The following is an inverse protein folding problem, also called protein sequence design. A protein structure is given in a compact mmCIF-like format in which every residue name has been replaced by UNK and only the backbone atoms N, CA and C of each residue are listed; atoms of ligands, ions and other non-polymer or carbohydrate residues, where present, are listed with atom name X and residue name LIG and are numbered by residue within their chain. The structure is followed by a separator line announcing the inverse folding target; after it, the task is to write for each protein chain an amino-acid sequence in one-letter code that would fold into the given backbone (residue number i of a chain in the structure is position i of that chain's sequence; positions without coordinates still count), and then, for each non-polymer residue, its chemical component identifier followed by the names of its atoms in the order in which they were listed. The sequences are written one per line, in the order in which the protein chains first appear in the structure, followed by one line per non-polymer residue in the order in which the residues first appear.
data_IF_016351946046
#
_entry.id   IF_016351946046
#
_cell.length_a   1.000
_cell.length_b   1.000
_cell.length_c   1.000
_cell.angle_alpha   90.00
_cell.angle_beta   90.00
_cell.angle_gamma   90.00
#
_symmetry.space_group_name_H-M   'P 1'
#
loop_
_entity.id
_entity.type
_entity.pdbx_description
1 polymer ?
#
# COMPACT_ATOMS: atom_id res chain seq x y z
N UNK A 1 -8.72 -5.42 -5.35
CA UNK A 1 -9.22 -4.90 -4.28
C UNK A 1 -9.84 -3.44 -4.34
N UNK A 2 -10.90 -3.43 -3.66
CA UNK A 2 -11.52 -1.91 -3.10
C UNK A 2 -11.34 -1.22 -1.95
N UNK A 3 -10.79 -0.24 -1.95
CA UNK A 3 -10.64 0.18 -0.48
C UNK A 3 -11.40 1.68 -0.36
N UNK A 4 -12.10 1.31 0.78
CA UNK A 4 -12.77 2.84 1.53
C UNK A 4 -11.90 3.62 2.06
N UNK A 5 -11.61 5.01 2.10
CA UNK A 5 -10.53 5.35 2.94
C UNK A 5 -11.31 6.38 3.55
N UNK A 6 -10.99 6.61 5.02
CA UNK A 6 -11.11 7.70 5.30
C UNK A 6 -10.75 8.24 5.34
N UNK A 7 -10.62 9.89 5.27
CA UNK A 7 -9.85 11.15 4.77
C UNK A 7 -10.67 11.71 5.88
N UNK A 8 -11.23 12.61 6.30
CA UNK A 8 -12.43 13.07 7.10
C UNK A 8 -13.34 12.86 7.66
N UNK A 9 -12.94 12.34 9.42
CA UNK A 9 -14.49 12.09 10.02
C UNK A 9 -14.03 10.27 10.85
N UNK A 10 -15.30 9.88 11.11
CA UNK A 10 -14.92 8.62 11.32
C UNK A 10 -14.73 7.52 11.29
N UNK A 11 -13.89 6.46 11.11
CA UNK A 11 -13.91 5.38 10.45
C UNK A 11 -15.00 4.53 10.26
N UNK A 12 -15.62 4.42 11.30
CA UNK A 12 -17.31 3.94 10.93
C UNK A 12 -18.24 4.25 9.89
N UNK A 13 -17.88 5.23 9.20
CA UNK A 13 -18.07 5.85 8.02
C UNK A 13 -17.61 4.86 6.57
N UNK A 14 -16.49 4.71 6.81
CA UNK A 14 -15.67 4.05 5.56
C UNK A 14 -15.88 2.61 5.64
N UNK A 15 -16.20 2.04 7.26
CA UNK A 15 -16.60 0.42 7.29
C UNK A 15 -17.68 0.29 6.76
N UNK A 16 -19.28 1.13 7.28
CA UNK A 16 -20.26 0.91 6.67
C UNK A 16 -20.40 1.38 4.99
N UNK A 17 -19.95 1.98 4.51
CA UNK A 17 -19.70 2.00 2.73
C UNK A 17 -19.12 0.81 2.47
N UNK A 18 -17.79 0.59 2.69
CA UNK A 18 -16.81 -0.90 2.42
C UNK A 18 -18.32 -1.74 1.93
N UNK A 19 -18.79 -2.55 3.77
CA UNK A 19 -19.56 -3.58 3.38
C UNK A 19 -21.17 -2.95 2.92
N UNK A 20 -21.60 -1.97 3.06
CA UNK A 20 -22.72 -1.65 1.98
C UNK A 20 -22.27 -1.90 0.49
N UNK A 21 -21.43 -1.84 0.05
CA UNK A 21 -20.49 -2.30 -1.43
C UNK A 21 -20.42 -3.80 -1.42
N UNK A 22 -19.85 -4.33 -0.44
CA UNK A 22 -19.56 -5.74 -0.75
C UNK A 22 -20.46 -6.60 -0.44
N UNK A 23 -21.77 -5.94 0.28
CA UNK A 23 -23.11 -6.88 0.06
C UNK A 23 -23.40 -7.41 -1.72
N UNK A 24 -23.99 -5.50 -1.47
CA UNK A 24 -24.08 -5.02 -3.33
C UNK A 24 -23.64 -5.87 -4.22
N UNK A 25 -22.21 -5.98 -4.45
CA UNK A 25 -21.24 -6.85 -5.33
C UNK A 25 -21.96 -8.24 -5.46
N UNK A 26 -21.77 -8.31 -3.89
CA UNK A 26 -21.85 -9.90 -3.89
C UNK A 26 -23.24 -10.52 -4.43
N UNK A 27 -24.49 -9.85 -4.44
CA UNK A 27 -25.52 -10.06 -4.84
C UNK A 27 -26.29 -10.07 -6.10
N UNK A 28 -25.35 -8.71 -6.39
CA UNK A 28 -25.68 -8.18 -8.03
C UNK A 28 -25.04 -8.23 -9.03
N UNK A 29 -23.36 -8.89 -8.77
CA UNK A 29 -22.19 -9.11 -9.47
C UNK A 29 -22.17 -10.81 -9.67
N UNK A 30 -22.63 -11.35 -8.19
CA UNK A 30 -22.70 -12.71 -8.50
C UNK A 30 -20.81 -12.88 -8.00
N UNK A 31 -20.56 -11.86 -7.22
CA UNK A 31 -19.24 -12.02 -6.88
C UNK A 31 -18.63 -13.16 -5.76
N UNK A 32 -17.25 -13.85 -5.42
CA UNK A 32 -16.92 -13.50 -3.65
C UNK A 32 -16.90 -12.56 -3.42
N UNK A 33 -16.81 -12.43 -2.17
CA UNK A 33 -16.39 -10.89 -1.78
C UNK A 33 -15.63 -11.24 -0.26
N UNK A 34 -14.46 -10.86 0.05
CA UNK A 34 -14.19 -10.83 1.25
C UNK A 34 -13.50 -9.29 1.89
N UNK A 35 -14.20 -9.14 3.07
CA UNK A 35 -13.56 -7.83 3.83
C UNK A 35 -12.38 -8.49 4.72
N UNK A 36 -11.66 -7.16 4.39
CA UNK A 36 -10.30 -7.17 5.31
C UNK A 36 -10.31 -5.46 5.96
N UNK A 37 -8.96 -4.95 6.68
CA UNK A 37 -8.56 -4.35 7.82
C UNK A 37 -10.25 -4.16 8.55
N UNK A 38 -10.11 -2.61 8.47
CA UNK A 38 -11.15 -2.28 9.19
C UNK A 38 -12.91 -2.55 9.28
N UNK A 39 -12.93 -3.30 8.14
CA UNK A 39 -14.17 -3.93 7.73
C UNK A 39 -14.16 -5.11 7.53
N UNK A 40 -13.47 -6.12 8.41
CA UNK A 40 -13.27 -7.43 8.65
C UNK A 40 -13.38 -7.34 9.86
N UNK A 41 -14.29 -8.22 10.64
CA UNK A 41 -14.25 -8.51 11.92
C UNK A 41 -12.95 -8.71 12.93
N UNK A 42 -12.56 -9.46 12.10
CA UNK A 42 -11.46 -10.07 13.01
C UNK A 42 -9.89 -8.61 12.65
N UNK A 43 -10.21 -8.03 11.48
CA UNK A 43 -8.76 -7.18 11.33
C UNK A 43 -7.68 -7.60 10.47
N UNK A 44 -8.31 -8.48 9.65
CA UNK A 44 -7.27 -9.03 9.48
C UNK A 44 -7.17 -8.15 8.03
N UNK A 45 -5.16 -7.89 7.88
CA UNK A 45 -4.65 -7.45 6.63
C UNK A 45 -5.38 -7.81 5.38
N UNK A 46 -4.96 -7.16 4.42
CA UNK A 46 -5.09 -7.87 3.34
C UNK A 46 -4.06 -8.89 2.58
N UNK A 47 -3.13 -8.82 2.86
CA UNK A 47 -2.07 -10.08 2.86
C UNK A 47 -2.76 -11.23 3.54
N UNK A 48 -2.93 -10.98 4.77
CA UNK A 48 -3.64 -12.42 5.71
C UNK A 48 -4.91 -12.83 4.68
N UNK A 49 -5.54 -12.00 4.77
CA UNK A 49 -6.69 -12.13 3.36
C UNK A 49 -6.77 -13.12 2.35
N UNK A 50 -5.77 -12.53 1.50
CA UNK A 50 -5.00 -12.96 0.34
C UNK A 50 -4.67 -14.30 0.29
N UNK A 51 -3.90 -14.92 1.38
CA UNK A 51 -3.25 -15.85 1.93
C UNK A 51 -4.63 -16.79 2.40
N UNK A 52 -5.25 -16.57 2.83
CA UNK A 52 -6.63 -17.51 3.39
C UNK A 52 -7.60 -17.38 2.37
N UNK A 53 -7.72 -16.88 1.81
CA UNK A 53 -9.28 -16.61 0.84
C UNK A 53 -9.40 -17.96 -0.21
N UNK A 54 -10.40 -19.21 -0.18
CA UNK A 54 -11.04 -20.21 -0.22
C UNK A 54 -9.80 -21.45 -0.34
N UNK A 55 -8.91 -21.06 0.54
CA UNK A 55 -8.44 -22.52 1.45
C UNK A 55 -8.64 -22.34 2.57
N UNK A 56 -8.79 -21.17 3.74
CA UNK A 56 -8.91 -21.77 5.40
C UNK A 56 -9.65 -20.63 5.42
N UNK A 57 -10.31 -19.72 4.73
CA UNK A 57 -11.23 -18.82 4.85
C UNK A 57 -12.58 -18.83 3.70
N UNK A 58 -13.49 -18.93 4.05
CA UNK A 58 -15.25 -18.56 3.14
C UNK A 58 -15.67 -17.71 2.77
N UNK A 59 -15.97 -16.98 1.16
CA UNK A 59 -16.63 -15.05 1.72
C UNK A 59 -17.10 -15.42 2.41
N UNK A 60 -17.06 -13.73 2.50
CA UNK A 60 -17.84 -13.24 3.78
C UNK A 60 -19.31 -12.87 3.09
N UNK A 61 -19.63 -12.34 1.84
CA UNK A 61 -20.63 -12.39 0.93
C UNK A 61 -20.80 -13.14 -0.85
N UNK A 62 -21.28 -13.22 -0.87
CA UNK A 62 -21.82 -13.46 -2.61
C UNK A 62 -21.75 -15.27 -2.27
N UNK A 63 -21.29 -15.75 -3.51
CA UNK A 63 -20.52 -17.11 -3.81
C UNK A 63 -19.45 -17.91 -2.92
N UNK A 64 -19.34 -19.17 -2.89
CA UNK A 64 -18.41 -19.75 -1.86
C UNK A 64 -17.00 -20.07 -3.04
N UNK A 65 -17.24 -19.44 -4.34
CA UNK A 65 -16.56 -20.15 -5.23
C UNK A 65 -15.94 -19.03 -6.08
N UNK A 66 -14.76 -18.83 -6.56
CA UNK A 66 -14.20 -17.91 -7.37
C UNK A 66 -15.20 -17.77 -8.82
N UNK A 67 -15.73 -16.41 -8.85
CA UNK A 67 -16.37 -16.66 -10.32
C UNK A 67 -15.42 -17.15 -11.50
N UNK A 68 -15.79 -17.74 -12.49
CA UNK A 68 -14.83 -18.00 -13.35
C UNK A 68 -13.90 -16.72 -14.45
N UNK A 69 -14.53 -15.83 -14.79
CA UNK A 69 -14.24 -14.55 -14.92
C UNK A 69 -14.32 -13.09 -14.59
N UNK A 70 -14.24 -13.13 -13.11
CA UNK A 70 -14.09 -12.14 -12.54
C UNK A 70 -12.90 -12.38 -10.87
N UNK A 71 -12.69 -13.28 -10.60
CA UNK A 71 -12.44 -14.02 -9.36
C UNK A 71 -12.92 -13.48 -8.06
N UNK A 72 -12.81 -12.78 -7.63
CA UNK A 72 -13.28 -12.77 -6.19
C UNK A 72 -12.63 -11.10 -5.79
N UNK A 73 -13.42 -10.44 -4.83
CA UNK A 73 -13.24 -8.85 -4.26
C UNK A 73 -12.62 -9.36 -3.32
N UNK A 74 -11.80 -8.44 -2.95
CA UNK A 74 -11.44 -7.83 -1.45
C UNK A 74 -11.86 -6.37 -1.33
N UNK A 75 -12.55 -5.88 -0.44
CA UNK A 75 -13.18 -4.94 0.24
C UNK A 75 -12.82 -4.48 1.10
N UNK A 76 -12.32 -3.13 1.69
CA UNK A 76 -11.99 -2.99 3.18
C UNK A 76 -11.84 -1.48 3.88
N UNK A 77 -12.10 -1.11 4.69
CA UNK A 77 -12.25 -0.16 5.10
C UNK A 77 -11.14 0.62 6.24
N UNK A 78 -9.82 1.33 5.92
CA UNK A 78 -8.76 1.66 6.30
C UNK A 78 -8.71 3.33 6.21
N UNK A 79 -7.16 3.40 6.99
CA UNK A 79 -6.80 4.90 6.70
C UNK A 79 -6.08 4.97 5.52
N UNK A 80 -5.53 6.01 4.56
CA UNK A 80 -4.67 6.26 3.93
C UNK A 80 -3.48 5.69 3.69
N UNK A 81 -2.79 5.31 3.03
CA UNK A 81 -1.74 4.60 2.68
C UNK A 81 -0.64 5.03 1.59
N UNK A 82 0.54 5.34 1.98
CA UNK A 82 1.62 6.06 0.88
C UNK A 82 2.03 4.76 0.11
N UNK A 83 1.89 4.37 -1.30
CA UNK A 83 2.50 3.53 -2.31
C UNK A 83 4.00 4.38 -2.75
N UNK A 84 5.10 4.09 -2.60
CA UNK A 84 6.24 4.30 -3.20
C UNK A 84 7.43 3.41 -3.77
N UNK A 85 7.98 3.49 -4.23
CA UNK A 85 8.88 2.57 -5.41
C UNK A 85 10.01 3.72 -5.24
N UNK A 86 11.06 3.09 -4.82
CA UNK A 86 12.60 2.96 -5.28
C UNK A 86 13.02 2.46 -6.10
N UNK A 87 13.96 2.89 -7.55
CA UNK A 87 14.37 2.61 -8.20
C UNK A 87 16.19 2.23 -7.79
N UNK A 88 16.54 1.33 -8.05
CA UNK A 88 18.22 1.04 -7.60
C UNK A 88 18.93 1.50 -9.01
N UNK A 89 19.69 1.94 -9.06
CA UNK A 89 20.70 2.05 -10.05
C UNK A 89 21.32 1.23 -10.93
N UNK A 90 20.97 -0.12 -10.21
CA UNK A 90 21.21 -1.25 -10.94
C UNK A 90 20.50 -2.23 -11.03
N UNK A 91 20.43 -3.59 -11.89
CA UNK A 91 19.56 -4.39 -11.84
C UNK A 91 19.39 -5.40 -11.06
N UNK A 92 20.34 -5.23 -9.94
CA UNK A 92 20.21 -6.24 -8.82
C UNK A 92 19.08 -6.34 -8.28
N UNK A 93 18.62 -7.36 -8.40
CA UNK A 93 17.39 -7.98 -7.98
C UNK A 93 17.29 -8.29 -6.33
N UNK A 94 18.86 -8.90 -6.08
CA UNK A 94 19.40 -9.72 -4.93
C UNK A 94 19.31 -8.32 -3.35
N UNK A 95 20.32 -7.60 -4.17
CA UNK A 95 19.97 -6.19 -3.35
C UNK A 95 18.63 -5.37 -2.82
N UNK A 96 17.85 -5.53 -4.05
CA UNK A 96 16.58 -4.63 -4.03
C UNK A 96 15.47 -6.14 -2.98
N UNK A 97 15.73 -7.19 -2.99
CA UNK A 97 15.10 -8.04 -1.86
C UNK A 97 15.87 -7.94 -0.62
N UNK A 98 16.98 -8.03 -0.27
CA UNK A 98 17.55 -8.01 1.16
C UNK A 98 17.44 -6.67 1.61
N UNK A 99 17.39 -5.34 0.88
CA UNK A 99 16.89 -3.93 1.47
C UNK A 99 15.31 -4.00 1.75
N UNK A 100 14.33 -5.05 1.14
CA UNK A 100 13.11 -4.95 1.66
C UNK A 100 12.85 -5.81 2.67
N UNK A 101 13.15 -6.60 2.82
CA UNK A 101 13.69 -7.78 4.11
C UNK A 101 13.99 -6.47 5.28
N UNK A 102 14.95 -5.74 5.32
CA UNK A 102 15.73 -5.36 6.45
C UNK A 102 14.12 -3.95 6.66
N UNK A 103 14.08 -3.54 5.75
CA UNK A 103 12.82 -2.41 6.00
C UNK A 103 11.36 -2.63 6.13
N UNK A 104 10.59 -4.11 5.97
CA UNK A 104 9.61 -4.29 6.02
C UNK A 104 9.50 -4.46 7.42
N UNK A 105 8.17 -4.28 8.37
CA UNK A 105 7.74 -4.50 10.02
C UNK A 105 7.96 -5.87 10.09
N UNK A 106 7.34 -7.25 9.03
CA UNK A 106 7.03 -8.15 9.67
C UNK A 106 8.39 -8.98 10.04
N UNK A 107 9.82 -8.04 9.61
CA UNK A 107 10.87 -9.33 9.32
C UNK A 107 11.94 -8.17 10.53
N UNK A 108 11.21 -7.16 11.18
CA UNK A 108 11.96 -6.53 12.26
C UNK A 108 12.66 -4.99 11.93
N UNK A 109 11.93 -4.66 10.61
CA UNK A 109 11.91 -3.72 10.17
C UNK A 109 11.22 -2.65 10.53
N UNK A 110 10.75 -1.36 9.57
CA UNK A 110 10.22 -0.27 10.23
C UNK A 110 8.97 -0.43 10.42
N UNK A 111 8.35 -0.02 11.35
CA UNK A 111 6.74 0.53 11.71
C UNK A 111 5.98 0.44 10.62
N UNK A 112 4.67 -0.05 10.19
CA UNK A 112 3.59 0.12 9.23
C UNK A 112 4.15 -0.04 7.96
N UNK A 113 5.59 -0.61 7.76
CA UNK A 113 6.13 -0.99 6.19
C UNK A 113 5.95 -2.25 5.55
N UNK A 114 5.66 -2.14 4.71
CA UNK A 114 5.47 -3.11 4.19
C UNK A 114 6.55 -3.02 2.76
N UNK A 115 7.94 -4.30 2.67
CA UNK A 115 8.09 -3.88 1.61
C UNK A 115 8.13 -5.38 0.35
N UNK A 116 8.47 -5.08 -0.87
CA UNK A 116 8.93 -6.23 -2.04
C UNK A 116 10.00 -5.76 -2.46
N UNK A 117 10.85 -6.61 -2.82
CA UNK A 117 11.54 -6.26 -4.18
C UNK A 117 11.28 -6.90 -4.95
N UNK A 118 11.74 -5.98 -6.49
CA UNK A 118 11.39 -6.31 -7.87
C UNK A 118 12.44 -6.07 -8.83
N UNK A 119 12.61 -7.11 -9.87
CA UNK A 119 13.38 -6.55 -10.92
C UNK A 119 12.52 -6.38 -12.04
N UNK A 120 12.48 -5.02 -12.52
CA UNK A 120 12.09 -4.51 -13.73
C UNK A 120 12.70 -4.95 -14.99
N UNK A 121 12.58 -6.31 -15.27
CA UNK A 121 14.29 -6.63 -16.52
C UNK A 121 13.27 -5.59 -18.07
N UNK A 122 12.68 -5.13 -18.29
CA UNK A 122 12.10 -4.07 -19.34
C UNK A 122 13.00 -2.77 -19.20
N UNK A 123 12.91 -2.40 -18.36
CA UNK A 123 13.95 -1.38 -17.46
C UNK A 123 15.41 -1.02 -17.21
N UNK A 124 15.80 -2.83 -17.01
CA UNK A 124 17.08 -2.66 -16.76
C UNK A 124 17.44 -2.34 -15.15
N UNK A 125 16.60 -2.37 -14.24
CA UNK A 125 16.62 -1.85 -13.00
C UNK A 125 16.14 -2.58 -12.33
N UNK A 126 16.02 -2.86 -10.99
CA UNK A 126 15.51 -3.27 -9.71
C UNK A 126 14.83 -2.20 -8.77
N UNK A 127 13.85 -2.58 -7.99
CA UNK A 127 13.18 -1.88 -7.26
C UNK A 127 12.91 -2.21 -5.91
N UNK A 128 12.80 -1.03 -5.07
CA UNK A 128 12.14 -1.75 -3.74
C UNK A 128 11.08 -1.14 -3.53
N UNK A 129 9.34 -1.48 -3.72
CA UNK A 129 7.94 -1.05 -3.55
C UNK A 129 7.71 -0.77 -1.97
N UNK A 130 7.32 0.13 -2.12
CA UNK A 130 7.29 -0.12 0.14
C UNK A 130 5.18 0.39 -0.03
N UNK A 131 4.51 0.18 0.79
CA UNK A 131 3.65 0.69 1.52
C UNK A 131 3.55 1.02 2.85
N UNK A 132 3.36 2.25 2.55
CA UNK A 132 3.58 2.74 4.07
C UNK A 132 1.89 2.94 4.72
N UNK A 133 1.54 1.81 5.94
CA UNK A 133 0.36 1.63 5.57
C UNK A 133 -0.20 2.33 7.48
N UNK A 134 0.75 3.10 7.99
CA UNK A 134 0.46 3.90 9.19
C UNK A 134 1.63 5.13 9.29
N UNK A 135 1.14 6.34 8.73
CA UNK A 135 1.71 7.16 8.27
C UNK A 135 2.67 7.90 9.48
N UNK A 136 1.61 7.51 10.84
CA UNK A 136 2.24 7.96 12.19
C UNK A 136 2.92 7.85 12.59
N UNK A 137 3.33 6.70 12.65
CA UNK A 137 4.79 5.70 13.18
C UNK A 137 5.51 5.52 12.11
N UNK A 138 5.47 5.66 10.30
CA UNK A 138 6.97 5.95 9.61
C UNK A 138 5.45 6.54 8.69
N UNK A 139 6.32 8.13 8.32
CA UNK A 139 6.46 8.62 7.44
C UNK A 139 7.22 8.34 5.86
N UNK A 140 6.68 9.33 4.63
CA UNK A 140 7.65 8.85 3.24
C UNK A 140 8.52 9.44 3.65
N UNK A 141 9.36 10.92 4.40
CA UNK A 141 10.49 10.72 4.16
C UNK A 141 11.46 10.15 5.27
N UNK A 142 11.05 9.69 5.97
CA UNK A 142 11.73 8.40 7.45
C UNK A 142 11.85 7.42 6.55
N UNK A 143 11.08 6.95 5.73
CA UNK A 143 10.96 6.04 4.72
C UNK A 143 12.24 5.94 3.52
N UNK A 144 11.84 7.13 3.17
CA UNK A 144 12.76 7.46 2.16
C UNK A 144 14.85 7.34 2.74
N UNK A 145 14.63 7.99 3.47
CA UNK A 145 16.27 8.13 4.63
C UNK A 145 16.87 6.64 5.14
N UNK A 146 15.67 5.62 5.66
CA UNK A 146 15.87 4.23 5.18
C UNK A 146 16.29 3.72 4.39
N UNK A 147 15.73 3.39 3.32
CA UNK A 147 15.98 3.11 1.70
C UNK A 147 17.23 3.57 1.43
N UNK A 148 17.38 4.81 1.63
CA UNK A 148 18.98 5.41 1.16
C UNK A 148 20.15 4.60 2.44
N UNK A 149 19.72 4.43 3.45
CA UNK A 149 20.70 3.39 4.65
C UNK A 149 20.87 1.90 3.85
N UNK A 150 19.78 1.78 4.01
CA UNK A 150 19.55 -0.43 3.54
C UNK A 150 20.40 0.05 2.23
N UNK A 151 20.68 1.37 0.64
CA UNK A 151 21.47 0.67 -0.07
C UNK A 151 22.59 1.23 -0.08
N UNK A 152 23.09 1.41 1.08
CA UNK A 152 24.52 2.05 1.58
C UNK A 152 25.18 0.71 1.90
N UNK A 153 24.10 0.35 2.87
CA UNK A 153 24.81 -0.82 3.15
C UNK A 153 24.65 -2.24 2.48
N UNK A 154 23.93 -2.29 1.64
CA UNK A 154 23.93 -3.24 -0.14
C UNK A 154 24.92 -2.94 -1.09
N UNK A 155 26.05 -1.83 -0.86
CA UNK A 155 26.61 -1.05 -2.10
C UNK A 155 25.85 -1.29 -3.03
N UNK A 156 24.42 -0.10 -2.97
CA UNK A 156 23.89 0.00 -4.20
C UNK A 156 23.52 1.16 -3.92
N UNK A 157 22.97 2.26 -4.92
CA UNK A 157 22.57 3.61 -4.94
C UNK A 157 21.19 3.26 -5.25
N UNK A 158 20.40 4.47 -4.92
CA UNK A 158 18.92 4.52 -5.29
C UNK A 158 19.18 5.87 -6.15
N UNK A 159 18.47 5.73 -7.43
CA UNK A 159 18.43 6.35 -8.98
C UNK A 159 17.15 7.20 -8.74
N UNK A 160 15.81 7.06 -8.47
CA UNK A 160 14.93 7.49 -8.31
C UNK A 160 13.74 7.13 -7.52
N UNK A 161 12.89 8.07 -6.57
CA UNK A 161 11.68 7.80 -5.98
C UNK A 161 10.69 7.97 -6.46
N UNK A 162 9.39 6.97 -6.54
CA UNK A 162 7.93 7.52 -7.46
C UNK A 162 7.33 7.10 -6.58
N UNK A 163 6.17 8.48 -6.01
CA UNK A 163 5.09 8.28 -5.30
C UNK A 163 4.04 7.70 -6.46
N UNK A 164 3.33 6.62 -5.92
CA UNK A 164 2.34 5.80 -6.67
C UNK A 164 1.09 6.36 -6.77
N UNK A 165 0.07 6.93 -7.13
CA UNK A 165 -0.77 7.40 -7.08
C UNK A 165 -0.92 8.97 -5.86
N UNK A 166 -1.79 9.15 -4.43
CA UNK A 166 -1.50 10.20 -3.80
C UNK A 166 -1.33 9.95 -2.29
N UNK A 167 -0.72 10.69 -1.64
CA UNK A 167 -0.22 11.12 -0.14
C UNK A 167 -1.63 11.84 0.14
N UNK A 168 -2.02 12.06 1.77
CA UNK A 168 -2.62 12.78 2.54
C UNK A 168 -1.89 14.03 2.52
N UNK A 169 -2.52 15.33 2.26
CA UNK A 169 -1.80 16.35 2.57
C UNK A 169 -1.25 16.94 3.95
N UNK A 170 -2.03 16.20 4.97
CA UNK A 170 -0.90 16.28 6.59
C UNK A 170 0.12 15.66 6.04
N UNK A 171 0.54 14.11 5.61
CA UNK A 171 1.86 13.79 5.30
C UNK A 171 2.53 14.34 4.41
N UNK A 172 2.38 15.35 3.47
CA UNK A 172 3.14 16.36 2.38
C UNK A 172 3.39 17.71 3.67
N UNK A 173 2.54 18.02 4.33
CA UNK A 173 3.24 19.09 5.33
C UNK A 173 4.42 18.98 6.35
N UNK A 174 4.35 17.48 6.68
CA UNK A 174 5.24 17.04 7.46
C UNK A 174 6.88 16.94 6.74
N UNK A 175 7.00 16.82 5.25
CA UNK A 175 7.86 16.89 4.66
C UNK A 175 8.55 18.10 4.33
N UNK A 176 10.10 17.85 4.63
CA UNK A 176 10.80 19.24 4.59
C UNK A 176 11.16 19.87 3.26
N UNK A 177 11.25 21.08 2.69
CA UNK A 177 11.21 21.76 1.53
C UNK A 177 12.38 21.05 1.27
N UNK A 178 13.74 20.54 1.45
CA UNK A 178 14.55 19.53 0.84
C UNK A 178 14.35 18.91 -0.14
N UNK A 179 13.45 18.01 0.58
CA UNK A 179 13.06 16.74 0.28
C UNK A 179 11.90 16.83 -0.97
N UNK A 180 11.07 17.92 -0.27
CA UNK A 180 9.70 18.41 -1.35
C UNK A 180 11.21 18.49 -2.68
N UNK A 181 11.75 19.67 -2.98
CA UNK A 181 12.49 19.60 -3.51
C UNK A 181 12.92 18.53 -4.96
N UNK A 182 13.84 17.86 -3.75
CA UNK A 182 14.62 17.18 -4.60
C UNK A 182 14.04 15.66 -5.27
N UNK A 183 11.84 15.61 -4.60
CA UNK A 183 11.95 14.77 -5.22
C UNK A 183 10.65 15.43 -5.92
N UNK A 184 10.10 16.35 -6.33
CA UNK A 184 9.43 17.35 -6.89
C UNK A 184 8.52 16.87 -6.60
N UNK A 185 8.16 17.20 -5.41
CA UNK A 185 6.46 16.84 -4.47
C UNK A 185 5.93 18.02 -4.92
N UNK A 186 4.64 17.97 -4.44
CA UNK A 186 3.75 19.38 -4.53
C UNK A 186 2.11 18.96 -4.37
N UNK A 187 1.34 19.90 -3.95
CA UNK A 187 0.01 19.79 -3.47
C UNK A 187 -0.44 19.11 -4.82
N UNK A 188 -0.35 19.07 -5.26
CA UNK A 188 -1.33 17.98 -6.70
C UNK A 188 -0.48 16.38 -6.18
N UNK A 189 0.10 16.50 -5.62
CA UNK A 189 0.06 14.87 -5.08
C UNK A 189 -0.65 14.48 -4.14
N UNK A 190 -0.96 15.52 -3.47
CA UNK A 190 -2.31 15.10 -2.30
C UNK A 190 -3.07 14.69 -2.72
N UNK A 191 -4.41 13.85 -1.91
CA UNK A 191 -5.44 13.50 -2.15
C UNK A 191 -6.61 14.65 -1.97
N UNK A 192 -6.33 15.59 -1.05
CA UNK A 192 -7.29 17.14 -0.90
C UNK A 192 -6.96 17.96 -1.95
N UNK A 193 -5.42 18.14 -2.39
CA UNK A 193 -4.98 18.72 -2.79
C UNK A 193 -5.78 18.61 -4.70
N UNK A 194 -6.12 17.61 -4.84
CA UNK A 194 -6.57 16.99 -6.43
C UNK A 194 -8.82 17.22 -6.10
N UNK A 195 -8.48 17.12 -4.61
CA UNK A 195 -10.53 17.28 -4.57
C UNK A 195 -11.07 18.70 -4.86
N UNK A 196 -10.16 19.47 -4.91
CA UNK A 196 -9.66 20.98 -4.58
C UNK A 196 -10.37 21.42 -6.44
N UNK A 197 -10.01 20.72 -6.82
CA UNK A 197 -10.25 20.94 -8.96
C UNK A 197 -11.55 21.32 -9.52
#
# INVERSE_FOLDING_TARGET
MVPFCEIEGPMAIAVEAARAFGYWAGAELDLPVFFYDEADPEQRSLPVLRAQAFSSRAPDAGPNQPNPRLGAVAVGARRPLIAVNFFLASGDVTAAQEMAHILRERDGGLPGVRALGFNLADRGCAQVSLNLTDLERTGLEQAAEAVERAAATANCSIGEMELIGLMPESEFARLSEEFVTRHRLSNNDTIEGRKRV
#
